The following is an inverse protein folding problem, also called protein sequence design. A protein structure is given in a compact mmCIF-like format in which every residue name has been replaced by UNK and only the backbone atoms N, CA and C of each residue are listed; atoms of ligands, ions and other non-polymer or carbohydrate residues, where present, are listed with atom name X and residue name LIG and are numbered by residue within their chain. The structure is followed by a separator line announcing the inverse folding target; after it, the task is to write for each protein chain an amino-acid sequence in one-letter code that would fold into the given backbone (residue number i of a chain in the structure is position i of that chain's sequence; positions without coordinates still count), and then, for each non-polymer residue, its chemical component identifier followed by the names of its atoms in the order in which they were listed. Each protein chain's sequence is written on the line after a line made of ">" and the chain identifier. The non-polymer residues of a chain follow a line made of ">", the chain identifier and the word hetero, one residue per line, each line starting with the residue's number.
data_IF_947530822615
#
_entry.id   IF_947530822615
#
_cell.length_a   1.000
_cell.length_b   1.000
_cell.length_c   1.000
_cell.angle_alpha   90.00
_cell.angle_beta   90.00
_cell.angle_gamma   90.00
#
_symmetry.space_group_name_H-M   'P 1'
#
loop_
_entity.id
_entity.type
_entity.pdbx_description
1 polymer ?
#
# COMPACT_ATOMS: atom_id res chain seq x y z
N UNK A 1 15.69 13.78 -18.34
CA UNK A 1 15.00 12.77 -18.84
C UNK A 1 14.67 12.41 -19.94
N UNK A 2 14.87 12.26 -20.90
CA UNK A 2 14.89 12.60 -22.90
C UNK A 2 13.99 11.29 -22.89
N UNK A 3 14.19 10.02 -22.04
CA UNK A 3 12.83 9.20 -22.64
C UNK A 3 11.81 8.55 -21.41
N UNK A 4 11.81 9.49 -20.63
CA UNK A 4 10.77 8.74 -19.62
C UNK A 4 9.46 9.88 -19.54
N UNK A 5 8.19 8.46 -19.57
CA UNK A 5 6.98 9.21 -19.38
C UNK A 5 6.11 8.85 -18.65
N UNK A 6 5.42 9.57 -18.16
CA UNK A 6 4.33 9.03 -16.77
C UNK A 6 3.05 9.49 -16.86
N UNK A 7 2.18 8.73 -17.08
CA UNK A 7 0.81 8.69 -17.01
C UNK A 7 -0.06 8.11 -16.36
N UNK A 8 -1.59 8.56 -15.54
CA UNK A 8 -1.79 8.07 -14.51
C UNK A 8 -3.46 7.51 -14.87
N UNK A 9 -3.94 6.74 -14.44
CA UNK A 9 -5.21 6.53 -14.60
C UNK A 9 -6.26 7.37 -13.32
N UNK A 10 -7.34 6.80 -12.90
CA UNK A 10 -8.40 7.85 -12.25
C UNK A 10 -8.03 7.58 -10.41
N UNK A 11 -6.99 6.23 -10.22
CA UNK A 11 -7.36 5.88 -8.89
C UNK A 11 -6.32 7.14 -7.82
N UNK A 12 -5.34 7.69 -8.42
CA UNK A 12 -4.89 8.52 -7.30
C UNK A 12 -4.18 9.72 -8.17
N UNK A 13 -4.98 10.61 -8.95
CA UNK A 13 -4.42 11.30 -9.58
C UNK A 13 -3.04 12.31 -9.05
N UNK A 14 -3.78 12.73 -7.68
CA UNK A 14 -2.84 13.20 -6.82
C UNK A 14 -1.41 12.89 -6.48
N UNK A 15 -1.40 11.42 -6.43
CA UNK A 15 0.17 11.31 -5.89
C UNK A 15 0.96 11.12 -7.25
N UNK A 16 0.30 10.82 -8.26
CA UNK A 16 1.03 10.70 -10.37
C UNK A 16 1.45 12.39 -9.82
N UNK A 17 0.77 13.75 -9.49
CA UNK A 17 1.09 14.69 -10.06
C UNK A 17 2.29 15.62 -9.46
N UNK A 18 2.44 14.58 -7.59
CA UNK A 18 3.38 14.50 -6.71
C UNK A 18 4.77 14.16 -6.81
N UNK A 19 4.45 12.73 -7.52
CA UNK A 19 5.74 11.52 -8.40
C UNK A 19 6.18 12.78 -9.49
N UNK A 20 5.67 13.38 -10.46
CA UNK A 20 6.10 14.12 -11.40
C UNK A 20 6.66 15.47 -11.27
N UNK A 21 6.34 16.09 -10.16
CA UNK A 21 6.87 17.41 -9.36
C UNK A 21 8.06 16.69 -8.97
N UNK A 22 8.07 15.48 -8.35
CA UNK A 22 9.88 15.21 -7.78
C UNK A 22 10.55 15.22 -8.68
N UNK A 23 9.86 14.63 -10.20
CA UNK A 23 10.81 14.02 -11.23
C UNK A 23 11.34 15.25 -12.00
N UNK A 24 10.30 16.27 -11.98
CA UNK A 24 10.75 17.46 -12.73
C UNK A 24 10.53 17.65 -14.27
N UNK A 25 9.44 16.79 -14.16
CA UNK A 25 8.33 16.31 -15.43
C UNK A 25 7.27 16.71 -15.48
N UNK A 26 6.45 16.79 -16.61
CA UNK A 26 4.86 16.90 -16.70
C UNK A 26 4.38 15.60 -16.86
N UNK A 27 3.34 15.72 -16.22
CA UNK A 27 2.53 14.52 -16.60
C UNK A 27 1.68 13.97 -18.00
N UNK A 28 1.98 13.26 -18.57
CA UNK A 28 1.62 12.98 -19.82
C UNK A 28 0.18 13.02 -20.37
N UNK A 29 -0.20 13.27 -21.32
CA UNK A 29 -1.39 14.04 -21.77
C UNK A 29 -1.89 12.57 -22.30
N UNK A 30 -2.74 12.02 -21.48
CA UNK A 30 -3.52 10.98 -21.42
C UNK A 30 -4.76 10.97 -21.13
N UNK A 31 -6.13 10.80 -21.98
CA UNK A 31 -7.26 11.12 -21.47
C UNK A 31 -7.95 9.64 -21.25
N UNK A 32 -8.30 9.28 -19.67
CA UNK A 32 -9.13 8.17 -19.22
C UNK A 32 -10.61 8.49 -18.73
N UNK A 33 -11.10 7.94 -19.38
CA UNK A 33 -12.76 7.94 -19.26
C UNK A 33 -13.48 7.24 -19.47
N UNK A 34 -14.99 6.95 -19.70
CA UNK A 34 -16.13 5.89 -20.09
C UNK A 34 -16.88 6.58 -21.00
N UNK A 35 -17.26 5.51 -22.03
CA UNK A 35 -18.15 5.60 -22.61
C UNK A 35 -19.69 5.80 -22.11
N UNK A 36 -20.20 5.79 -22.34
CA UNK A 36 -22.02 6.02 -22.15
C UNK A 36 -22.33 4.31 -21.05
N UNK A 37 -21.89 3.51 -21.56
CA UNK A 37 -22.33 2.37 -21.43
C UNK A 37 -21.55 1.89 -20.40
N UNK A 38 -20.58 2.86 -19.64
CA UNK A 38 -19.43 2.45 -18.66
C UNK A 38 -18.06 1.45 -19.06
N UNK A 39 -17.75 1.20 -20.29
CA UNK A 39 -16.81 0.73 -20.74
C UNK A 39 -15.73 2.16 -21.11
N UNK A 40 -14.58 1.52 -20.31
CA UNK A 40 -13.37 2.29 -19.80
C UNK A 40 -12.88 3.13 -21.41
N UNK A 41 -12.53 4.48 -21.72
CA UNK A 41 -12.19 4.60 -22.79
C UNK A 41 -10.80 5.22 -22.76
N UNK A 42 -9.32 4.98 -23.26
CA UNK A 42 -8.45 5.86 -23.39
C UNK A 42 -7.74 6.20 -24.55
N UNK A 43 -7.30 7.50 -24.53
CA UNK A 43 -6.90 8.40 -25.53
C UNK A 43 -4.87 9.02 -25.01
N UNK A 44 -3.71 8.15 -25.79
CA UNK A 44 -3.09 8.56 -25.67
C UNK A 44 -2.32 9.94 -26.47
N UNK A 45 -2.19 11.14 -25.65
CA UNK A 45 -2.41 12.22 -26.70
C UNK A 45 -0.81 12.83 -26.99
N UNK A 46 -0.25 12.27 -26.10
CA UNK A 46 1.45 12.72 -26.50
C UNK A 46 2.44 11.38 -27.07
N UNK A 47 3.32 11.91 -27.90
CA UNK A 47 3.84 11.30 -28.41
C UNK A 47 4.75 10.36 -27.79
N UNK A 48 4.90 8.84 -27.60
CA UNK A 48 5.45 7.55 -26.53
C UNK A 48 6.25 6.80 -27.04
N UNK A 49 6.35 7.08 -28.36
CA UNK A 49 7.49 6.08 -29.85
C UNK A 49 8.45 5.73 -28.72
N UNK A 50 9.06 4.93 -28.37
CA UNK A 50 10.20 4.33 -28.30
C UNK A 50 10.78 4.75 -26.67
N UNK A 51 9.69 5.74 -26.02
CA UNK A 51 9.84 6.17 -24.87
C UNK A 51 9.70 4.89 -23.08
N UNK A 52 10.19 5.35 -22.63
CA UNK A 52 9.76 4.16 -21.16
C UNK A 52 8.77 4.95 -20.02
N UNK A 53 7.56 4.68 -20.59
CA UNK A 53 6.15 4.39 -20.22
C UNK A 53 5.89 4.30 -19.30
N UNK A 54 5.78 5.02 -18.08
CA UNK A 54 5.25 4.32 -16.42
C UNK A 54 4.00 4.77 -15.95
N UNK A 55 3.21 3.97 -16.28
CA UNK A 55 1.61 4.08 -15.61
C UNK A 55 1.41 4.36 -13.79
N UNK A 56 1.00 5.31 -13.48
CA UNK A 56 0.57 5.17 -11.76
C UNK A 56 -0.96 4.60 -11.70
N UNK A 57 -1.43 3.81 -11.54
CA UNK A 57 -2.36 3.41 -10.88
C UNK A 57 -2.32 2.49 -10.01
N UNK A 58 -3.14 2.60 -8.88
CA UNK A 58 -3.86 2.02 -7.34
C UNK A 58 -4.43 1.10 -7.93
N UNK A 59 -4.79 0.14 -8.07
CA UNK A 59 -6.31 -0.88 -7.98
C UNK A 59 -6.91 -0.81 -6.93
N UNK A 60 -6.83 -0.02 -6.14
CA UNK A 60 -7.94 0.21 -4.76
C UNK A 60 -9.25 0.29 -5.45
N UNK A 61 -10.37 0.93 -4.68
CA UNK A 61 -11.94 0.90 -5.18
C UNK A 61 -12.35 2.23 -5.38
N UNK A 62 -12.79 2.10 -6.72
CA UNK A 62 -13.33 1.02 -7.29
C UNK A 62 -12.80 -0.19 -8.30
N UNK A 63 -12.21 -1.30 -7.61
CA UNK A 63 -11.21 -2.01 -7.53
C UNK A 63 -11.07 -2.61 -9.10
N UNK A 64 -12.09 -3.15 -9.88
CA UNK A 64 -12.57 -3.33 -11.06
C UNK A 64 -12.26 -2.35 -12.01
N UNK A 65 -12.77 -1.21 -11.96
CA UNK A 65 -12.63 -0.14 -13.13
C UNK A 65 -10.87 0.55 -12.81
N UNK A 66 -10.65 0.24 -11.66
CA UNK A 66 -9.06 1.15 -11.80
C UNK A 66 -8.21 0.04 -12.45
N UNK A 67 -8.54 -1.23 -12.47
CA UNK A 67 -7.54 -2.39 -12.73
C UNK A 67 -8.14 -2.40 -14.09
N UNK A 68 -8.60 -2.08 -14.98
CA UNK A 68 -9.36 -2.60 -16.24
C UNK A 68 -8.73 -0.59 -17.14
N UNK A 69 -8.92 0.57 -16.04
CA UNK A 69 -8.54 1.28 -16.75
C UNK A 69 -6.69 1.23 -17.18
N UNK A 70 -6.26 0.27 -15.90
CA UNK A 70 -4.66 -0.11 -15.64
C UNK A 70 -4.71 -0.63 -17.38
N UNK A 71 -5.35 -1.83 -17.47
CA UNK A 71 -5.00 -2.76 -18.57
C UNK A 71 -5.13 -2.11 -19.66
N UNK A 72 -6.15 -1.13 -20.01
CA UNK A 72 -6.92 -0.55 -21.41
C UNK A 72 -5.32 0.62 -21.62
N UNK A 73 -5.06 1.14 -20.66
CA UNK A 73 -3.63 2.37 -20.51
C UNK A 73 -2.77 1.57 -21.10
N UNK A 74 -2.31 0.32 -20.87
CA UNK A 74 -1.16 -0.48 -21.16
C UNK A 74 -1.29 -1.21 -22.24
N UNK A 75 -2.31 -1.55 -22.84
CA UNK A 75 -2.44 -1.63 -24.42
C UNK A 75 -2.44 -0.39 -25.22
N UNK A 76 -3.05 0.69 -25.11
CA UNK A 76 -2.89 1.97 -25.85
C UNK A 76 -1.25 2.33 -25.75
N UNK A 77 -0.78 2.26 -25.22
CA UNK A 77 0.86 2.62 -25.14
C UNK A 77 1.60 2.09 -25.74
N UNK A 78 1.45 0.67 -26.02
CA UNK A 78 1.90 -0.24 -26.34
C UNK A 78 1.41 -0.39 -28.01
N UNK A 79 0.24 0.14 -28.36
CA UNK A 79 -0.26 0.01 -29.93
C UNK A 79 0.69 1.73 -30.18
N UNK A 80 0.49 2.49 -29.25
CA UNK A 80 1.40 3.86 -29.35
C UNK A 80 3.28 3.95 -29.20
N UNK A 81 3.28 2.66 -29.64
CA UNK A 81 5.06 1.90 -29.76
C UNK A 81 5.72 2.80 -28.68
N UNK A 82 5.19 2.50 -27.54
CA UNK A 82 6.06 2.80 -26.36
C UNK A 82 6.96 1.61 -26.46
N UNK A 83 8.31 2.02 -25.57
CA UNK A 83 9.72 1.05 -25.91
C UNK A 83 9.62 0.22 -24.56
N UNK A 84 8.92 0.64 -23.38
CA UNK A 84 8.77 -0.10 -22.25
C UNK A 84 7.89 0.56 -21.81
N UNK A 85 6.82 -0.64 -21.02
CA UNK A 85 6.01 -0.23 -20.12
C UNK A 85 5.88 -0.79 -18.36
N UNK A 86 6.18 -0.01 -17.89
CA UNK A 86 6.04 -0.06 -16.33
C UNK A 86 4.70 0.37 -16.07
N UNK A 87 3.85 -0.84 -14.70
CA UNK A 87 3.06 -0.16 -14.03
C UNK A 87 3.33 -0.21 -12.76
N UNK A 88 3.10 1.22 -12.47
CA UNK A 88 3.31 1.58 -11.24
C UNK A 88 1.75 1.56 -10.21
N UNK A 89 2.08 0.51 -9.64
CA UNK A 89 0.30 -0.36 -8.75
C UNK A 89 0.77 0.36 -6.93
N UNK A 90 0.84 1.43 -6.58
CA UNK A 90 1.25 2.08 -4.76
C UNK A 90 0.01 1.31 -3.92
N UNK A 91 -1.19 0.66 -4.34
CA UNK A 91 -1.76 -0.56 -4.30
C UNK A 91 -2.40 -1.41 -5.03
N UNK A 92 -2.26 -2.70 -4.78
CA UNK A 92 -2.05 -3.91 -5.52
C UNK A 92 -3.10 -4.70 -4.85
N UNK A 93 -4.47 -4.15 -5.82
CA UNK A 93 -5.86 -5.10 -5.40
C UNK A 93 -5.74 -6.32 -5.92
N UNK A 94 -6.86 -7.33 -5.08
CA UNK A 94 -6.57 -8.97 -5.02
C UNK A 94 -6.13 -9.38 -4.55
N UNK A 95 -4.72 -8.66 -3.84
CA UNK A 95 -3.89 -9.35 -2.72
C UNK A 95 -4.33 -10.12 -1.78
N UNK A 96 -5.55 -9.92 -1.42
CA UNK A 96 -5.62 -10.62 0.14
C UNK A 96 -5.55 -12.22 -0.03
N UNK A 97 -6.35 -12.73 -1.60
CA UNK A 97 -6.14 -13.68 -1.78
C UNK A 97 -4.90 -14.66 -3.18
N UNK A 98 -4.01 -14.83 -2.12
CA UNK A 98 -2.86 -14.95 -2.84
C UNK A 98 -2.73 -16.70 -2.46
N UNK A 99 -3.08 -17.56 -1.45
CA UNK A 99 -3.31 -18.96 -1.79
C UNK A 99 -4.37 -19.51 -1.27
N UNK A 100 -4.37 -20.79 -1.56
CA UNK A 100 -5.77 -21.75 -1.45
C UNK A 100 -5.79 -22.01 -0.37
N UNK A 101 -6.93 -21.92 0.30
CA UNK A 101 -7.13 -22.29 1.85
C UNK A 101 -7.89 -23.73 1.73
N UNK A 102 -7.61 -24.67 3.18
CA UNK A 102 -7.24 -26.22 2.55
C UNK A 102 -8.66 -26.86 2.57
N UNK A 103 -9.66 -26.10 2.97
CA UNK A 103 -10.79 -26.36 3.09
C UNK A 103 -12.09 -25.57 2.46
N UNK A 104 -11.38 -25.06 1.58
CA UNK A 104 -12.38 -24.30 0.60
C UNK A 104 -11.54 -24.52 -1.06
N UNK A 105 -12.67 -24.23 -1.74
CA UNK A 105 -13.01 -24.09 -3.43
C UNK A 105 -12.79 -22.93 -3.72
N UNK A 106 -11.53 -22.02 -3.74
CA UNK A 106 -11.56 -20.79 -3.82
C UNK A 106 -10.44 -20.21 -4.70
N UNK A 107 -10.32 -19.25 -5.72
CA UNK A 107 -9.78 -18.71 -6.56
C UNK A 107 -8.49 -18.17 -5.64
N UNK A 108 -7.62 -18.02 -6.59
CA UNK A 108 -6.28 -17.57 -5.91
C UNK A 108 -5.74 -15.68 -7.09
N UNK A 109 -6.44 -15.00 -6.92
CA UNK A 109 -7.03 -13.83 -7.73
C UNK A 109 -5.77 -13.03 -7.61
N UNK A 110 -4.68 -13.00 -6.53
CA UNK A 110 -3.44 -12.46 -7.28
C UNK A 110 -2.76 -13.03 -8.32
N UNK A 111 -3.33 -14.22 -8.47
CA UNK A 111 -2.16 -15.11 -9.91
C UNK A 111 -3.05 -14.31 -11.05
N UNK A 112 -4.98 -14.32 -11.17
CA UNK A 112 -5.60 -13.89 -12.09
C UNK A 112 -5.21 -12.34 -12.56
N UNK A 113 -4.77 -11.64 -11.41
CA UNK A 113 -4.45 -10.16 -11.72
C UNK A 113 -3.03 -10.08 -12.30
N UNK A 114 -1.92 -11.02 -11.80
CA UNK A 114 -0.32 -11.18 -12.51
C UNK A 114 -0.18 -11.40 -13.74
N UNK A 115 -1.87 -12.57 -14.27
CA UNK A 115 -1.67 -12.87 -15.43
C UNK A 115 -2.16 -11.78 -16.15
N UNK A 116 -3.18 -10.92 -16.13
CA UNK A 116 -4.02 -10.24 -16.56
C UNK A 116 -2.79 -9.19 -17.14
N UNK A 117 -2.25 -8.81 -16.25
CA UNK A 117 -1.18 -7.35 -16.27
C UNK A 117 -0.16 -7.87 -17.39
N UNK A 118 0.48 -8.97 -16.94
CA UNK A 118 1.22 -9.72 -17.99
C UNK A 118 0.94 -10.05 -19.04
N UNK A 119 -0.22 -10.46 -19.35
CA UNK A 119 -0.93 -10.92 -20.86
C UNK A 119 -1.49 -9.40 -21.79
N UNK A 120 -1.07 -8.68 -21.12
CA UNK A 120 -1.40 -7.04 -21.50
C UNK A 120 -0.21 -6.35 -22.25
N UNK A 121 0.92 -6.98 -22.06
CA UNK A 121 2.68 -6.87 -22.16
C UNK A 121 2.64 -5.56 -21.37
N UNK A 122 2.53 -5.22 -20.09
CA UNK A 122 3.37 -4.45 -19.45
C UNK A 122 4.43 -4.91 -19.31
N UNK A 123 5.69 -4.72 -18.86
CA UNK A 123 7.46 -5.28 -18.94
C UNK A 123 7.47 -5.58 -18.05
N UNK A 124 7.17 -3.98 -16.69
CA UNK A 124 7.20 -4.77 -15.41
C UNK A 124 6.47 -4.01 -14.36
N UNK A 125 6.60 -4.53 -13.54
CA UNK A 125 5.50 -4.43 -11.84
C UNK A 125 6.39 -3.58 -10.80
N UNK A 126 5.98 -2.08 -10.38
CA UNK A 126 6.53 -1.58 -9.48
C UNK A 126 5.57 -1.10 -8.52
N UNK A 127 5.19 -1.99 -7.12
CA UNK A 127 4.22 -2.08 -6.37
C UNK A 127 4.82 -1.62 -4.63
N UNK A 128 4.20 -1.17 -3.70
CA UNK A 128 4.58 -1.05 -2.34
C UNK A 128 4.17 -1.92 -1.13
N UNK A 129 4.69 -2.36 -0.69
CA UNK A 129 4.21 -3.04 0.18
C UNK A 129 3.13 -4.74 0.18
N UNK A 130 3.52 -5.65 -0.89
CA UNK A 130 2.85 -6.79 -1.35
C UNK A 130 2.33 -7.13 -0.17
N UNK A 131 0.98 -7.34 0.23
CA UNK A 131 0.42 -8.52 1.21
C UNK A 131 1.20 -9.45 1.66
N UNK A 132 2.01 -10.20 0.73
CA UNK A 132 2.54 -11.24 0.61
C UNK A 132 3.53 -11.52 -0.33
N UNK A 133 4.67 -11.39 -0.07
CA UNK A 133 5.92 -11.43 -0.68
C UNK A 133 6.19 -12.22 -2.00
N UNK A 134 5.41 -13.58 -1.87
CA UNK A 134 5.34 -14.48 -2.30
C UNK A 134 4.35 -13.87 -3.80
N UNK A 135 3.74 -12.96 -3.37
CA UNK A 135 2.97 -13.06 -5.48
C UNK A 135 3.66 -12.20 -6.41
N UNK A 136 4.85 -11.88 -6.17
CA UNK A 136 6.02 -11.58 -6.83
C UNK A 136 6.22 -12.61 -7.88
N UNK A 137 6.30 -13.59 -7.50
CA UNK A 137 6.20 -14.90 -8.30
C UNK A 137 5.14 -15.16 -8.67
N UNK A 138 4.54 -14.67 -8.72
CA UNK A 138 2.86 -15.37 -9.82
C UNK A 138 2.86 -14.55 -11.21
N UNK A 139 4.32 -13.43 -11.07
CA UNK A 139 4.30 -12.72 -12.13
C UNK A 139 5.58 -13.17 -13.48
N UNK A 140 5.55 -13.55 -14.38
CA UNK A 140 6.55 -13.96 -15.33
C UNK A 140 7.11 -12.56 -15.85
N UNK A 141 7.15 -11.43 -15.14
CA UNK A 141 7.59 -10.35 -15.67
C UNK A 141 8.65 -9.92 -14.64
N UNK A 142 9.54 -8.97 -14.42
CA UNK A 142 10.16 -8.22 -13.00
C UNK A 142 9.14 -7.53 -12.00
N UNK A 143 9.09 -8.17 -10.54
CA UNK A 143 7.89 -6.69 -10.22
C UNK A 143 9.15 -6.45 -8.99
N UNK A 144 9.38 -5.04 -9.05
CA UNK A 144 9.97 -4.33 -7.67
C UNK A 144 8.71 -4.18 -6.87
N UNK A 145 8.91 -4.48 -5.47
CA UNK A 145 7.73 -4.55 -4.22
C UNK A 145 9.11 -3.89 -3.60
N UNK A 146 8.91 -2.73 -3.28
CA UNK A 146 9.44 -1.33 -2.60
C UNK A 146 8.60 -1.53 -1.03
N UNK A 147 8.99 -0.67 -0.15
CA UNK A 147 8.42 -1.09 1.20
C UNK A 147 8.14 0.70 1.54
N UNK A 148 7.21 0.76 2.29
CA UNK A 148 6.58 2.18 2.97
C UNK A 148 7.24 2.43 4.34
N UNK A 149 7.75 1.65 4.81
CA UNK A 149 8.11 1.48 6.16
C UNK A 149 9.31 2.97 6.37
N UNK A 150 10.20 3.32 5.27
CA UNK A 150 11.17 4.28 5.58
C UNK A 150 10.40 5.64 5.61
N UNK A 151 9.19 5.94 5.08
CA UNK A 151 8.09 6.90 4.40
C UNK A 151 7.45 6.99 6.10
N UNK A 152 7.54 5.80 6.57
CA UNK A 152 6.27 5.95 8.09
C UNK A 152 7.18 6.14 9.29
N UNK A 153 8.53 5.59 9.08
CA UNK A 153 9.41 5.82 10.27
C UNK A 153 9.84 6.96 10.26
N UNK A 154 10.42 7.92 9.35
CA UNK A 154 10.77 9.21 9.28
C UNK A 154 9.55 9.93 9.47
N UNK A 155 8.13 9.44 9.43
CA UNK A 155 6.87 10.06 10.03
C UNK A 155 6.90 10.27 11.67
N UNK A 156 7.24 8.62 12.23
CA UNK A 156 7.25 8.37 13.41
C UNK A 156 8.41 9.31 14.51
N UNK A 157 9.41 8.90 13.83
CA UNK A 157 10.82 9.81 14.52
C UNK A 157 11.02 11.18 14.49
N UNK A 158 9.99 11.75 13.75
CA UNK A 158 9.59 12.89 13.56
C UNK A 158 8.68 13.86 14.99
N UNK A 159 7.34 12.99 14.85
CA UNK A 159 6.34 13.12 15.61
C UNK A 159 6.10 12.22 17.10
N UNK A 160 7.29 11.85 17.42
CA UNK A 160 7.29 10.75 18.83
C UNK A 160 8.62 11.07 19.27
N UNK A 161 8.65 11.53 20.36
CA UNK A 161 10.03 11.65 21.51
C UNK A 161 9.53 10.58 22.34
N UNK A 162 10.40 9.18 22.59
CA UNK A 162 10.16 8.61 23.65
C UNK A 162 10.07 7.23 23.40
N UNK A 163 10.05 6.12 24.55
CA UNK A 163 10.34 5.08 24.26
C UNK A 163 9.22 4.67 23.48
N UNK A 164 8.94 3.60 22.45
CA UNK A 164 8.11 2.80 21.93
C UNK A 164 8.33 1.80 22.01
N UNK A 165 6.99 1.27 22.04
CA UNK A 165 6.93 -0.49 21.85
C UNK A 165 6.15 -1.00 20.54
N UNK A 166 7.10 -1.25 19.41
CA UNK A 166 6.14 -2.14 18.31
C UNK A 166 5.53 -2.98 18.52
N UNK A 167 4.11 -3.09 18.32
CA UNK A 167 3.06 -3.99 17.94
C UNK A 167 3.04 -4.60 16.98
N UNK A 168 3.14 -6.11 16.76
CA UNK A 168 2.08 -6.95 15.71
C UNK A 168 1.30 -7.57 16.11
N UNK A 169 -0.38 -6.69 15.15
CA UNK A 169 -1.50 -7.06 15.41
C UNK A 169 -1.60 -8.16 15.29
N UNK A 170 -0.95 -8.95 15.01
CA UNK A 170 -1.23 -10.61 14.84
C UNK A 170 0.14 -11.58 14.59
N UNK A 171 0.03 -12.24 15.15
CA UNK A 171 1.69 -13.57 14.65
C UNK A 171 1.58 -13.74 13.25
N UNK A 172 0.90 -13.37 11.95
CA UNK A 172 1.32 -13.05 10.78
C UNK A 172 2.37 -11.80 10.61
N UNK A 173 1.91 -10.80 11.45
CA UNK A 173 3.17 -9.16 10.97
C UNK A 173 3.95 -9.10 11.80
N UNK A 174 4.38 -10.42 12.36
CA UNK A 174 5.24 -10.27 13.80
C UNK A 174 6.91 -9.96 12.69
N UNK A 175 6.53 -10.42 11.36
CA UNK A 175 8.49 -10.26 10.87
C UNK A 175 8.12 -8.60 10.82
N UNK A 176 7.11 -8.13 9.97
CA UNK A 176 6.87 -6.78 9.85
C UNK A 176 7.38 -5.42 10.89
N UNK A 177 6.77 -5.89 12.03
CA UNK A 177 6.84 -5.49 13.13
C UNK A 177 8.24 -5.43 13.81
N UNK A 178 9.01 -6.92 13.74
CA UNK A 178 10.64 -6.64 14.12
C UNK A 178 11.52 -6.02 13.09
N UNK A 179 11.42 -5.85 11.73
CA UNK A 179 11.75 -5.08 11.17
C UNK A 179 12.27 -3.59 11.38
N UNK A 180 10.34 -2.64 11.93
CA UNK A 180 10.19 -1.88 12.17
C UNK A 180 10.75 -1.41 13.41
N UNK A 181 10.67 -2.26 14.36
CA UNK A 181 11.35 -2.26 15.62
C UNK A 181 13.17 -2.64 15.89
N UNK A 182 13.77 -2.98 15.04
CA UNK A 182 15.10 -2.99 14.69
C UNK A 182 15.41 -1.53 13.89
N UNK A 183 15.18 -1.08 13.49
CA UNK A 183 15.21 0.67 12.46
C UNK A 183 14.89 1.61 13.70
N UNK A 184 13.68 1.48 14.92
CA UNK A 184 13.70 2.27 16.23
C UNK A 184 14.82 1.93 17.18
N UNK A 185 16.48 2.17 16.87
CA UNK A 185 17.07 1.66 17.34
C UNK A 185 17.18 0.04 18.67
N UNK A 186 16.44 -0.83 17.91
CA UNK A 186 15.89 -2.22 18.79
C UNK A 186 14.96 -2.42 19.59
N UNK A 187 13.60 -1.21 19.35
CA UNK A 187 12.50 -1.04 20.39
C UNK A 187 11.99 -2.42 20.40
N UNK A 188 11.34 -2.34 21.55
CA UNK A 188 10.54 -3.14 22.48
C UNK A 188 9.32 -3.68 21.32
N UNK A 189 9.56 -5.28 21.54
CA UNK A 189 8.29 -5.58 20.69
C UNK A 189 7.48 -6.02 21.14
N UNK A 190 5.67 -5.57 21.03
CA UNK A 190 4.63 -6.43 21.34
C UNK A 190 4.15 -7.52 20.39
N UNK A 191 3.42 -8.65 20.93
CA UNK A 191 2.54 -9.14 19.66
C UNK A 191 1.04 -9.37 20.28
N UNK A 192 0.66 -9.60 19.68
CA UNK A 192 -1.22 -9.79 20.01
C UNK A 192 -1.68 -10.99 19.08
N UNK A 193 -1.90 -12.12 20.43
CA UNK A 193 -2.11 -13.32 20.22
C UNK A 193 -4.12 -13.02 19.86
N UNK A 194 -4.26 -13.92 18.93
CA UNK A 194 -5.39 -13.61 18.80
C UNK A 194 -6.45 -15.52 19.25
N UNK A 195 -6.88 -15.79 20.71
CA UNK A 195 -6.68 -17.05 20.79
C UNK A 195 -8.77 -16.99 20.33
N UNK A 196 -9.43 -18.44 19.99
CA UNK A 196 -10.36 -18.08 19.61
C UNK A 196 -10.83 -19.39 21.07
N UNK A 197 -10.92 -19.69 22.64
CA UNK A 197 -10.67 -20.72 23.08
C UNK A 197 -12.19 -21.86 22.46
N UNK A 198 -13.12 -21.14 21.80
CA UNK A 198 -14.39 -22.26 21.43
C UNK A 198 -14.89 -21.13 20.48
N UNK A 199 -15.66 -22.61 19.12
CA UNK A 199 -16.84 -22.27 18.52
C UNK A 199 -17.42 -20.86 19.56
N UNK A 200 -18.30 -19.69 19.15
CA UNK A 200 -18.92 -19.08 19.54
C UNK A 200 -18.26 -18.21 20.88
N UNK A 201 -17.35 -18.40 21.26
CA UNK A 201 -16.71 -17.45 22.81
C UNK A 201 -16.03 -16.34 22.49
N UNK A 202 -16.43 -15.35 22.71
CA UNK A 202 -15.58 -13.68 22.42
C UNK A 202 -14.09 -13.78 22.74
N UNK A 203 -13.55 -13.25 21.29
CA UNK A 203 -11.61 -13.40 21.14
C UNK A 203 -11.11 -12.91 21.95
N UNK A 204 -10.36 -13.68 22.98
CA UNK A 204 -9.52 -13.01 23.93
C UNK A 204 -8.12 -12.75 23.15
N UNK A 205 -7.82 -11.52 23.65
CA UNK A 205 -6.38 -11.13 22.49
C UNK A 205 -5.31 -11.01 23.95
N UNK A 206 -4.54 -12.26 24.02
CA UNK A 206 -2.93 -12.10 24.77
C UNK A 206 -2.15 -11.41 24.34
N UNK A 207 -1.42 -10.23 24.91
CA UNK A 207 -0.64 -9.07 24.93
C UNK A 207 0.75 -10.18 25.01
N UNK A 208 1.56 -10.45 24.38
CA UNK A 208 3.08 -11.02 24.67
C UNK A 208 4.07 -9.44 24.38
N UNK A 209 4.48 -9.67 25.86
CA UNK A 209 5.35 -7.92 25.50
C UNK A 209 5.11 -6.83 26.65
N UNK A 210 5.68 -6.33 27.25
CA UNK A 210 5.35 -5.29 28.12
C UNK A 210 5.08 -4.11 27.73
N UNK A 211 3.84 -3.47 27.72
CA UNK A 211 3.23 -2.01 26.93
C UNK A 211 2.67 -1.57 28.44
N UNK A 212 2.85 -1.76 29.73
CA UNK A 212 2.26 -0.63 30.44
C UNK A 212 3.15 0.85 30.62
N UNK A 213 2.04 1.60 31.00
CA UNK A 213 2.87 3.22 30.73
C UNK A 213 3.54 3.41 29.85
N UNK A 214 3.67 2.61 28.49
CA UNK A 214 4.55 3.41 27.36
C UNK A 214 3.55 3.57 26.27
N UNK A 215 4.25 4.14 25.34
CA UNK A 215 3.73 3.91 23.97
C UNK A 215 3.60 3.26 22.78
N UNK A 216 2.56 2.87 22.50
CA UNK A 216 2.82 1.56 21.57
C UNK A 216 2.14 2.11 20.28
N UNK A 217 2.53 1.31 19.21
CA UNK A 217 3.12 1.75 17.90
C UNK A 217 2.36 0.69 17.05
N UNK A 218 0.87 0.60 16.61
CA UNK A 218 0.79 -1.11 15.65
C UNK A 218 1.16 -0.65 14.12
N UNK A 219 1.99 -2.05 13.68
CA UNK A 219 2.45 -1.41 12.36
C UNK A 219 1.31 -2.54 11.44
N UNK A 220 0.97 -2.67 10.45
CA UNK A 220 0.43 -3.18 9.61
C UNK A 220 0.55 -2.80 7.91
N UNK A 221 0.27 -3.63 7.18
CA UNK A 221 0.18 -3.45 5.68
C UNK A 221 -1.00 -2.62 5.50
N UNK A 222 -1.93 -3.46 5.80
CA UNK A 222 -3.54 -3.27 5.31
C UNK A 222 -4.51 -2.76 6.25
N UNK A 223 -4.83 -1.31 6.52
CA UNK A 223 -6.71 -1.22 7.49
C UNK A 223 -8.01 -0.86 6.41
N UNK A 224 -8.03 -2.22 6.11
CA UNK A 224 -9.60 -1.95 5.57
C UNK A 224 -10.66 -1.77 6.64
N UNK A 225 -11.81 -2.53 7.06
CA UNK A 225 -12.48 -2.42 8.06
C UNK A 225 -12.23 -1.64 9.49
N UNK A 226 -11.14 -1.50 9.84
CA UNK A 226 -10.75 -1.27 11.10
C UNK A 226 -11.02 -1.89 12.48
N UNK A 227 -11.70 -3.22 12.31
CA UNK A 227 -12.45 -3.70 13.27
C UNK A 227 -11.43 -4.44 14.26
N UNK A 228 -10.19 -5.05 13.28
CA UNK A 228 -9.15 -5.86 14.02
C UNK A 228 -8.44 -4.67 14.87
N UNK A 229 -7.77 -3.61 14.00
CA UNK A 229 -7.16 -2.47 14.93
C UNK A 229 -7.35 -1.89 15.84
N UNK A 230 -8.93 -1.52 16.09
CA UNK A 230 -9.84 -1.12 16.69
C UNK A 230 -9.86 -1.71 18.23
N UNK A 231 -10.00 -3.04 18.12
CA UNK A 231 -10.19 -4.08 19.15
C UNK A 231 -8.49 -4.34 19.29
N UNK A 232 -7.32 -4.00 18.84
CA UNK A 232 -5.79 -4.44 19.40
C UNK A 232 -5.37 -2.87 20.07
N UNK A 233 -6.08 -1.66 19.61
CA UNK A 233 -6.27 -0.80 20.89
C UNK A 233 -6.67 -0.56 21.61
N UNK A 234 -7.71 -1.04 21.76
CA UNK A 234 -8.58 -1.61 22.88
C UNK A 234 -8.21 -2.03 24.02
N UNK A 235 -7.23 -3.81 23.89
CA UNK A 235 -6.58 -4.69 24.08
C UNK A 235 -5.36 -3.80 24.86
N UNK A 236 -4.56 -3.27 24.42
CA UNK A 236 -3.46 -2.39 24.71
C UNK A 236 -3.59 -1.44 25.71
N UNK A 237 -4.39 -0.60 25.27
CA UNK A 237 -5.03 0.43 26.63
C UNK A 237 -5.54 -0.65 27.71
N UNK A 238 -6.30 -1.52 27.48
CA UNK A 238 -6.91 -2.59 28.92
C UNK A 238 -5.66 -2.83 29.52
N UNK A 239 -4.28 -3.09 28.80
CA UNK A 239 -2.74 -3.51 29.40
C UNK A 239 -2.02 -2.29 30.14
N UNK A 240 -3.21 -1.30 29.98
CA UNK A 240 -1.77 0.50 30.68
C UNK A 240 -1.07 1.25 29.66
N UNK A 241 -1.44 0.70 28.27
CA UNK A 241 -0.53 1.55 27.37
C UNK A 241 -0.83 3.04 27.04
N UNK A 242 -0.44 3.76 27.31
CA UNK A 242 -0.24 5.00 27.73
C UNK A 242 -0.53 5.79 26.42
N UNK A 243 -0.23 5.75 25.36
CA UNK A 243 -0.51 5.95 24.03
C UNK A 243 -1.02 4.34 23.21
N UNK A 244 -1.73 4.28 22.33
CA UNK A 244 -1.74 3.54 20.87
C UNK A 244 -2.16 4.51 19.53
N UNK A 245 -0.77 3.71 18.68
CA UNK A 245 -0.81 4.52 17.35
C UNK A 245 -1.10 3.63 16.61
N UNK A 246 -1.26 3.42 15.25
CA UNK A 246 -1.20 2.63 14.11
C UNK A 246 -0.82 3.67 12.70
N UNK A 247 0.61 2.48 12.35
CA UNK A 247 0.92 3.10 11.18
C UNK A 247 0.53 1.87 10.32
N UNK A 248 0.60 1.82 8.91
CA UNK A 248 0.06 1.37 8.51
C UNK A 248 0.29 1.65 6.42
N UNK A 249 0.49 1.03 5.86
CA UNK A 249 0.70 1.40 4.38
C UNK A 249 -0.46 1.81 3.73
N UNK A 250 -1.21 1.10 3.66
CA UNK A 250 -2.58 0.94 2.46
C UNK A 250 -4.03 1.38 3.34
N UNK A 251 -4.54 2.53 3.25
CA UNK A 251 -5.73 2.88 3.75
C UNK A 251 -7.09 2.65 2.87
N UNK A 252 -7.36 1.16 2.87
CA UNK A 252 -8.67 0.92 2.21
C UNK A 252 -9.67 1.24 3.10
N UNK A 253 -10.01 1.95 4.13
CA UNK A 253 -10.84 2.19 5.07
C UNK A 253 -12.39 1.94 4.35
N UNK A 254 -12.44 0.51 4.21
CA UNK A 254 -13.85 -0.16 3.80
C UNK A 254 -14.57 0.01 5.06
N UNK A 255 -16.23 0.18 4.29
CA UNK A 255 -17.50 -0.14 5.25
C UNK A 255 -17.76 0.87 6.31
N UNK A 256 -17.30 0.35 7.71
CA UNK A 256 -17.63 1.12 8.92
C UNK A 256 -16.18 1.38 9.60
N UNK A 257 -15.04 1.64 8.69
CA UNK A 257 -13.68 1.68 9.02
C UNK A 257 -14.12 3.03 10.31
N UNK A 258 -14.14 4.17 9.04
CA UNK A 258 -14.04 5.55 10.49
C UNK A 258 -14.80 5.27 11.24
N UNK A 259 -15.73 4.78 11.39
CA UNK A 259 -16.89 4.92 12.31
C UNK A 259 -16.13 4.09 13.55
N UNK A 260 -15.57 2.93 13.27
CA UNK A 260 -14.99 2.19 14.21
C UNK A 260 -14.04 2.86 15.02
N UNK A 261 -12.71 3.35 13.75
CA UNK A 261 -11.43 4.32 14.19
C UNK A 261 -12.18 5.69 15.03
N UNK A 262 -13.43 6.21 14.67
CA UNK A 262 -13.73 7.44 15.56
C UNK A 262 -14.26 6.74 17.10
N UNK A 263 -15.04 5.61 17.53
CA UNK A 263 -15.22 5.30 18.35
C UNK A 263 -14.19 4.23 19.18
N UNK A 264 -13.09 4.26 18.82
CA UNK A 264 -12.05 3.47 19.37
C UNK A 264 -11.31 4.04 20.27
N UNK A 265 -10.33 3.23 21.02
CA UNK A 265 -9.18 3.75 21.65
C UNK A 265 -7.74 4.41 21.21
N UNK A 266 -7.80 3.96 19.96
CA UNK A 266 -7.17 4.50 18.95
C UNK A 266 -6.60 6.06 19.12
N UNK A 267 -5.34 6.65 19.03
CA UNK A 267 -5.47 7.71 19.47
C UNK A 267 -4.94 8.61 18.25
N UNK A 268 -4.33 7.79 17.18
CA UNK A 268 -4.19 8.11 15.76
C UNK A 268 -3.47 7.04 14.81
N UNK A 269 -4.07 7.10 13.56
CA UNK A 269 -3.78 5.94 12.51
C UNK A 269 -3.17 6.65 11.60
N UNK A 270 -1.72 6.53 11.24
CA UNK A 270 -1.06 7.38 9.95
C UNK A 270 -1.15 6.22 9.15
N UNK A 271 -1.51 6.44 7.69
CA UNK A 271 -1.77 5.92 6.78
C UNK A 271 -0.39 6.43 5.18
N UNK A 272 0.09 6.02 4.48
CA UNK A 272 0.15 6.69 3.37
C UNK A 272 -0.68 7.02 2.18
N UNK A 273 -0.09 7.99 1.26
CA UNK A 273 -0.96 8.38 0.01
C UNK A 273 -1.06 6.72 -0.93
N UNK A 274 -1.01 5.81 -0.78
CA UNK A 274 -1.09 4.95 -2.02
C UNK A 274 -2.45 4.37 -2.06
N UNK A 275 -3.25 5.20 -1.44
CA UNK A 275 -4.63 5.45 -1.44
C UNK A 275 -5.14 6.25 -1.26
N UNK A 276 -5.74 7.04 -1.76
CA UNK A 276 -6.41 8.58 -1.53
C UNK A 276 -7.67 8.26 -0.69
N UNK A 277 -7.28 8.87 0.60
CA UNK A 277 -8.66 9.23 1.58
C UNK A 277 -9.68 10.02 0.90
N UNK A 278 -11.00 9.49 1.39
CA UNK A 278 -12.38 10.04 1.61
C UNK A 278 -12.28 10.45 2.38
N UNK A 279 -13.75 12.05 1.70
CA UNK A 279 -13.64 13.09 2.10
C UNK A 279 -13.68 12.76 3.94
N UNK A 280 -14.75 11.80 3.95
CA UNK A 280 -14.89 11.63 5.36
C UNK A 280 -13.98 10.84 6.59
N UNK A 281 -12.71 10.67 5.94
CA UNK A 281 -11.64 9.71 6.80
C UNK A 281 -10.55 11.05 6.72
N UNK A 282 -10.48 11.91 5.66
CA UNK A 282 -9.65 12.97 5.93
C UNK A 282 -10.44 14.29 7.23
N UNK A 283 -11.61 14.16 7.18
CA UNK A 283 -12.35 14.86 8.28
C UNK A 283 -12.43 14.41 9.64
N UNK A 284 -12.46 13.02 9.89
CA UNK A 284 -12.09 12.52 11.29
C UNK A 284 -11.49 12.89 11.98
N UNK A 285 -10.15 13.50 12.07
CA UNK A 285 -9.22 14.04 13.10
C UNK A 285 -8.57 13.45 13.79
N UNK A 286 -8.58 11.51 13.33
CA UNK A 286 -7.63 10.65 13.87
C UNK A 286 -7.25 9.87 12.53
N UNK A 287 -7.19 10.22 11.32
CA UNK A 287 -6.68 9.88 10.38
C UNK A 287 -5.63 10.59 9.69
N UNK A 288 -4.27 10.47 9.66
CA UNK A 288 -3.52 11.52 8.97
C UNK A 288 -2.88 10.58 7.83
N UNK A 289 -2.20 11.38 6.70
CA UNK A 289 -1.36 10.97 5.55
C UNK A 289 -0.64 11.24 5.51
N UNK A 290 0.95 10.52 5.01
CA UNK A 290 1.86 10.79 4.56
C UNK A 290 2.15 10.18 3.19
N UNK A 291 2.78 11.07 2.66
CA UNK A 291 2.92 10.82 1.21
C UNK A 291 4.31 10.16 0.48
N UNK A 292 4.14 9.05 -0.25
CA UNK A 292 5.13 8.19 -0.44
C UNK A 292 5.95 8.97 -2.02
N UNK A 293 5.56 10.01 -2.21
CA UNK A 293 5.60 10.33 -3.56
C UNK A 293 7.14 10.54 -4.01
N UNK A 294 7.90 10.87 -3.36
CA UNK A 294 9.63 10.74 -3.10
C UNK A 294 10.05 9.83 -3.46
N UNK A 295 9.38 8.91 -2.55
CA UNK A 295 9.83 7.59 -2.81
C UNK A 295 9.68 6.70 -3.86
N UNK A 296 8.68 6.74 -4.88
CA UNK A 296 8.29 6.41 -5.86
C UNK A 296 8.86 7.06 -7.21
N UNK A 297 9.01 8.46 -6.97
CA UNK A 297 9.56 9.18 -8.11
C UNK A 297 11.12 8.98 -8.07
N UNK A 298 11.65 8.20 -6.81
CA UNK A 298 12.95 8.26 -6.61
C UNK A 298 13.22 6.32 -7.34
N UNK A 299 12.17 6.16 -6.85
CA UNK A 299 12.05 4.37 -7.85
C UNK A 299 12.21 4.53 -9.30
N UNK A 300 11.38 5.03 -9.71
CA UNK A 300 10.86 5.31 -10.83
C UNK A 300 12.42 6.00 -11.90
N UNK A 301 12.84 7.15 -11.06
CA UNK A 301 14.05 7.38 -11.57
C UNK A 301 15.05 6.38 -11.90
N UNK A 302 15.46 5.45 -10.77
CA UNK A 302 16.26 4.13 -10.95
C UNK A 302 15.94 3.30 -12.40
N UNK A 303 14.85 3.10 -11.95
CA UNK A 303 14.34 2.07 -13.15
C UNK A 303 14.13 2.74 -14.24
N UNK A 304 14.30 4.13 -14.96
CA UNK A 304 14.64 4.28 -16.11
C UNK A 304 15.95 4.32 -16.35
N UNK A 305 16.79 4.73 -15.58
CA UNK A 305 18.17 4.69 -15.40
C UNK A 305 18.93 3.43 -15.32
N UNK A 306 18.02 1.88 -14.79
CA UNK A 306 18.70 0.95 -14.89
C UNK A 306 19.63 1.12 -13.80
N UNK A 307 19.90 1.86 -12.76
CA UNK A 307 19.77 1.86 -11.31
C UNK A 307 18.99 0.80 -10.21
N UNK A 308 20.48 0.49 -9.40
CA UNK A 308 19.40 -0.41 -8.25
C UNK A 308 18.73 -0.02 -7.20
N UNK A 309 17.93 -0.66 -7.57
CA UNK A 309 16.13 -0.26 -5.95
C UNK A 309 16.78 -0.76 -4.91
N UNK A 310 16.83 -1.94 -4.64
CA UNK A 310 17.70 -2.78 -3.33
C UNK A 310 18.43 -1.60 -2.69
N UNK A 311 19.62 -1.05 -3.31
CA UNK A 311 20.28 -0.19 -2.41
C UNK A 311 19.21 1.25 -1.83
N UNK A 312 18.44 1.38 -1.93
CA UNK A 312 17.86 2.59 -1.11
C UNK A 312 17.18 1.74 0.34
N UNK A 313 17.64 0.74 0.34
CA UNK A 313 16.69 -0.40 1.11
C UNK A 313 18.06 -0.55 2.25
N UNK A 314 19.29 -0.32 1.50
CA UNK A 314 20.46 -0.79 2.17
C UNK A 314 20.71 -0.72 3.96
N UNK A 315 19.86 0.13 4.30
CA UNK A 315 20.22 0.53 5.66
C UNK A 315 18.64 0.73 6.13
N UNK A 316 18.00 -0.39 5.94
CA UNK A 316 16.45 -0.84 6.45
C UNK A 316 16.57 -2.14 6.57
#
# INVERSE_FOLDING_TARGET
>A
MPNLVVCTGNANPALAHKVVSHLHIPLAEAQVGRFSDGEIQVEIRENVRGKDAFIIQSTCNPTNDNLMELVVMADALRRASAGRVTAVIPYFGYARQDRRVRSARVPITAKIVADMITTVGIDRVLTVDLHADQIQGFFDIPVDNIYGSPVLLADLERNHDGELVVVSPDVGGVVRARAVAKQLDDADLAIIDKRRPRANESQVMHIIGDVKDRDCVIVDDIVDTAGTLCKAAAALKEHGARRVLAYCTHAVLSGPAIDNIRSSKLDELVVTDTIPLSAAASASGRIRQVSISALLAETVRRINNEESISAMFDRY
#
